data_IF_402846196389
#
_entry.id   IF_402846196389
#
_cell.length_a   1.000
_cell.length_b   1.000
_cell.length_c   1.000
_cell.angle_alpha   90.00
_cell.angle_beta   90.00
_cell.angle_gamma   90.00
#
_symmetry.space_group_name_H-M   'P 1'
#
loop_
_entity.id
_entity.type
_entity.pdbx_description
1 polymer ?
#
# COMPACT_ATOMS: atom_id res chain seq x y z
N UNK A 1 10.92 -79.99 20.98
CA UNK A 1 11.12 -79.48 19.96
C UNK A 1 10.66 -78.04 19.49
N UNK A 2 11.26 -77.55 19.76
CA UNK A 2 11.22 -76.09 19.33
C UNK A 2 10.34 -75.39 17.75
N UNK A 3 9.26 -74.45 17.54
CA UNK A 3 8.82 -74.09 16.61
C UNK A 3 8.62 -73.28 17.44
N UNK A 4 10.09 -72.40 17.00
CA UNK A 4 9.61 -70.38 16.68
C UNK A 4 11.06 -69.72 15.78
N UNK A 5 10.97 -69.42 15.08
CA UNK A 5 11.05 -67.83 15.03
C UNK A 5 10.41 -67.59 13.37
N UNK A 6 8.83 -67.77 13.03
CA UNK A 6 8.87 -67.10 11.47
C UNK A 6 7.88 -65.77 11.45
N UNK A 7 7.36 -65.31 13.04
CA UNK A 7 6.49 -64.27 12.80
C UNK A 7 7.23 -63.12 13.18
N UNK A 8 8.38 -63.32 13.68
CA UNK A 8 8.97 -62.14 13.94
C UNK A 8 9.98 -61.48 12.89
N UNK A 9 10.07 -61.85 11.94
CA UNK A 9 10.91 -61.28 10.47
C UNK A 9 9.79 -60.33 9.82
N UNK A 10 8.60 -60.80 9.69
CA UNK A 10 7.44 -59.75 8.97
C UNK A 10 7.13 -58.67 10.11
N UNK A 11 7.17 -58.68 10.99
CA UNK A 11 7.07 -57.40 11.87
C UNK A 11 8.11 -56.11 11.28
N UNK A 12 8.98 -56.61 11.51
CA UNK A 12 10.38 -55.92 10.98
C UNK A 12 10.35 -54.92 9.87
N UNK A 13 9.67 -56.18 8.91
CA UNK A 13 10.04 -55.24 7.24
C UNK A 13 8.77 -54.02 7.31
N UNK A 14 7.51 -54.18 8.01
CA UNK A 14 6.96 -53.68 8.00
C UNK A 14 6.96 -52.08 8.79
N UNK A 15 7.92 -51.85 9.44
CA UNK A 15 8.46 -50.94 10.23
C UNK A 15 9.15 -49.64 9.28
N UNK A 16 9.68 -50.23 8.45
CA UNK A 16 10.91 -49.57 7.69
C UNK A 16 10.28 -48.64 6.15
N UNK A 17 8.62 -48.96 6.32
CA UNK A 17 7.63 -48.49 4.80
C UNK A 17 7.47 -47.13 5.34
N UNK A 18 7.30 -46.74 7.22
CA UNK A 18 6.87 -45.75 7.43
C UNK A 18 8.16 -44.52 8.17
N UNK A 19 8.83 -44.27 6.86
CA UNK A 19 9.94 -43.08 7.14
C UNK A 19 8.83 -42.04 7.86
N UNK A 20 9.38 -40.92 8.21
CA UNK A 20 8.86 -39.97 9.37
C UNK A 20 8.97 -39.09 7.84
N UNK A 21 7.36 -38.59 7.19
CA UNK A 21 7.45 -37.77 6.26
C UNK A 21 7.77 -36.49 6.66
N UNK A 22 8.86 -36.66 6.51
CA UNK A 22 9.38 -34.93 6.78
C UNK A 22 8.54 -33.99 5.77
N UNK A 23 8.05 -33.28 6.36
CA UNK A 23 6.91 -31.83 6.40
C UNK A 23 8.05 -30.85 6.15
N UNK A 24 8.48 -30.64 5.11
CA UNK A 24 8.84 -29.51 4.34
C UNK A 24 8.37 -28.15 5.48
N UNK A 25 9.30 -27.56 6.65
CA UNK A 25 8.41 -26.28 6.91
C UNK A 25 8.09 -25.04 5.94
N UNK A 26 7.25 -25.01 5.70
CA UNK A 26 6.79 -24.15 4.87
C UNK A 26 7.27 -22.89 4.98
N UNK A 27 8.68 -22.21 4.62
CA UNK A 27 8.46 -20.97 4.70
C UNK A 27 7.75 -20.08 4.02
N UNK A 28 7.25 -19.18 5.31
CA UNK A 28 6.73 -18.23 4.78
C UNK A 28 7.37 -16.98 5.64
N UNK A 29 6.80 -15.53 5.39
CA UNK A 29 7.02 -14.32 5.65
C UNK A 29 5.96 -13.82 6.00
N UNK A 30 5.84 -12.17 6.63
CA UNK A 30 4.93 -11.37 7.45
C UNK A 30 4.87 -10.06 6.49
N UNK A 31 4.13 -9.78 5.61
CA UNK A 31 4.52 -8.25 4.97
C UNK A 31 3.63 -7.42 5.72
N UNK A 32 3.80 -6.66 5.96
CA UNK A 32 3.09 -5.18 6.85
C UNK A 32 3.33 -4.21 5.41
N UNK A 33 1.27 -4.00 5.01
CA UNK A 33 1.29 -3.44 3.85
C UNK A 33 -0.05 -1.95 3.81
N UNK A 34 -0.12 -1.51 2.70
CA UNK A 34 -1.18 -0.48 2.99
C UNK A 34 -1.96 -1.34 1.79
N UNK A 35 -3.61 -0.73 2.11
CA UNK A 35 -4.88 -1.19 1.88
C UNK A 35 -5.08 -0.88 -0.03
N UNK A 36 -4.47 0.78 0.07
CA UNK A 36 -3.97 0.72 -1.64
C UNK A 36 -3.19 -0.19 -2.22
N UNK A 37 -1.85 -0.59 -1.78
CA UNK A 37 -1.20 -1.76 -2.59
C UNK A 37 -1.99 -3.03 -2.77
N UNK A 38 -3.00 -3.40 -1.45
CA UNK A 38 -3.82 -4.53 -1.92
C UNK A 38 -4.72 -4.35 -2.41
N UNK A 39 -5.57 -3.45 -2.66
CA UNK A 39 -6.33 -2.83 -3.69
C UNK A 39 -6.08 -2.71 -5.48
N UNK A 40 -4.32 -2.55 -5.25
CA UNK A 40 -4.26 -2.37 -6.84
C UNK A 40 -4.08 -3.40 -7.55
N UNK A 41 -4.29 -4.40 -6.98
CA UNK A 41 -3.83 -6.05 -7.77
C UNK A 41 -2.39 -6.47 -7.70
N UNK A 42 -1.18 -5.29 -7.42
CA UNK A 42 -0.22 -5.74 -7.28
C UNK A 42 0.26 -7.08 -6.60
N UNK A 43 -0.23 -7.38 -5.36
CA UNK A 43 0.24 -8.57 -4.36
C UNK A 43 -0.22 -10.08 -4.97
N UNK A 44 -1.88 -9.52 -5.67
CA UNK A 44 -2.03 -11.11 -6.79
C UNK A 44 -1.64 -11.52 -7.93
N UNK A 45 -0.70 -10.16 -7.89
CA UNK A 45 0.16 -10.47 -9.86
C UNK A 45 1.74 -11.42 -9.27
N UNK A 46 2.03 -10.50 -8.02
CA UNK A 46 3.67 -10.89 -7.83
C UNK A 46 3.83 -12.29 -7.15
N UNK A 47 2.81 -12.29 -5.73
CA UNK A 47 2.58 -12.94 -5.02
C UNK A 47 3.02 -14.56 -5.67
N UNK A 48 2.25 -14.80 -6.39
CA UNK A 48 2.31 -16.26 -6.64
C UNK A 48 3.20 -16.54 -7.99
N UNK A 49 4.24 -15.71 -8.16
CA UNK A 49 5.26 -15.85 -8.75
C UNK A 49 6.08 -15.63 -7.90
N UNK A 50 6.23 -14.65 -7.24
CA UNK A 50 7.54 -15.37 -5.73
C UNK A 50 7.36 -16.47 -5.28
N UNK A 51 6.43 -16.92 -5.23
CA UNK A 51 6.26 -18.34 -4.25
C UNK A 51 6.84 -19.44 -5.06
N UNK A 52 6.38 -19.47 -6.38
CA UNK A 52 6.89 -20.52 -7.50
C UNK A 52 8.54 -20.38 -7.49
N UNK A 53 9.07 -19.12 -7.54
CA UNK A 53 10.93 -18.97 -7.14
C UNK A 53 11.76 -19.41 -6.36
N UNK A 54 10.47 -19.23 -4.93
CA UNK A 54 11.27 -18.70 -3.77
C UNK A 54 11.08 -20.23 -2.89
N UNK A 55 9.54 -20.86 -3.36
CA UNK A 55 9.06 -21.68 -2.04
C UNK A 55 9.03 -20.87 -1.11
N UNK A 56 9.03 -19.49 -0.74
CA UNK A 56 8.43 -18.67 0.14
C UNK A 56 7.12 -18.43 0.09
N UNK A 57 5.83 -18.89 1.36
CA UNK A 57 4.68 -17.93 0.92
C UNK A 57 4.67 -17.02 2.05
N UNK A 58 4.33 -15.47 1.03
CA UNK A 58 3.75 -14.14 1.83
C UNK A 58 2.51 -13.84 2.45
N UNK A 59 2.70 -13.80 3.62
CA UNK A 59 1.23 -13.59 4.53
C UNK A 59 1.67 -11.69 4.55
N UNK A 60 0.44 -11.29 3.57
CA UNK A 60 0.18 -9.75 3.57
C UNK A 60 -0.97 -9.24 4.68
N UNK A 61 -0.55 -7.89 5.63
CA UNK A 61 -1.24 -7.31 6.25
C UNK A 61 -1.93 -6.10 5.68
N UNK A 62 -2.96 -5.97 5.34
CA UNK A 62 -3.26 -4.67 4.48
C UNK A 62 -3.68 -4.21 5.55
N UNK A 63 -2.96 -2.65 5.69
CA UNK A 63 -3.18 -1.86 6.48
C UNK A 63 -3.08 -0.11 6.33
N UNK A 64 -3.60 0.65 7.20
CA UNK A 64 -3.04 2.07 6.88
C UNK A 64 -1.27 2.36 6.69
N UNK A 65 -0.94 3.20 6.25
CA UNK A 65 0.47 3.19 6.07
C UNK A 65 1.21 3.21 7.85
N UNK A 66 0.37 4.48 8.41
CA UNK A 66 0.87 4.31 10.05
C UNK A 66 1.02 3.06 10.79
N UNK A 67 -0.10 2.31 10.31
CA UNK A 67 -0.75 0.79 11.02
C UNK A 67 0.65 0.20 10.60
N UNK A 68 0.65 -0.32 9.95
CA UNK A 68 1.57 -1.36 8.92
C UNK A 68 3.53 -0.92 9.38
N UNK A 69 3.73 0.87 9.78
CA UNK A 69 5.21 1.14 10.29
C UNK A 69 5.05 0.69 11.99
N UNK A 70 3.47 0.53 12.55
CA UNK A 70 3.78 -0.14 14.08
C UNK A 70 3.98 -1.46 13.91
N UNK A 71 2.91 -1.91 13.31
CA UNK A 71 3.26 -3.42 13.00
C UNK A 71 4.70 -4.01 13.45
N UNK A 72 5.73 -2.99 12.04
CA UNK A 72 7.19 -3.59 11.91
C UNK A 72 7.68 -3.03 13.30
N UNK A 73 7.33 -2.03 13.72
CA UNK A 73 8.01 -1.57 14.62
C UNK A 73 8.02 -2.88 16.56
N UNK A 74 6.48 -3.41 16.18
CA UNK A 74 6.44 -4.03 17.58
C UNK A 74 6.98 -5.85 16.82
N UNK A 75 7.94 -5.75 15.34
CA UNK A 75 8.39 -6.86 14.83
C UNK A 75 7.21 -8.37 14.72
N UNK A 76 6.01 -8.28 14.24
CA UNK A 76 5.01 -8.44 13.68
C UNK A 76 4.87 -8.76 12.34
N UNK A 77 5.79 -7.95 11.64
CA UNK A 77 6.69 -8.40 10.86
C UNK A 77 7.78 -8.27 9.81
N UNK A 78 8.55 -9.56 8.77
CA UNK A 78 9.16 -9.42 8.57
C UNK A 78 9.63 -7.98 7.50
N UNK A 79 8.63 -7.66 6.66
CA UNK A 79 8.80 -6.92 6.06
C UNK A 79 8.23 -5.87 5.95
N UNK A 80 8.23 -4.44 5.92
CA UNK A 80 7.19 -3.17 5.82
C UNK A 80 7.00 -3.01 4.39
N UNK A 81 6.04 -2.46 3.27
CA UNK A 81 5.80 -2.85 2.08
C UNK A 81 5.29 -1.24 2.19
N UNK A 82 5.61 -0.29 2.03
CA UNK A 82 4.87 1.23 2.19
C UNK A 82 5.13 1.75 1.18
N UNK A 83 4.77 3.04 0.98
CA UNK A 83 4.95 4.62 0.23
C UNK A 83 5.39 5.30 0.23
N UNK A 84 5.54 6.16 2.26
CA UNK A 84 5.41 7.32 2.81
C UNK A 84 7.45 7.34 3.34
N UNK A 85 8.13 7.84 2.36
CA UNK A 85 9.61 8.41 1.95
C UNK A 85 9.75 8.39 3.85
N UNK A 86 8.95 9.54 3.93
CA UNK A 86 9.79 10.22 5.26
C UNK A 86 9.66 9.62 6.27
N UNK A 87 8.64 8.54 6.57
CA UNK A 87 8.58 8.04 7.58
C UNK A 87 8.88 6.25 7.35
N UNK A 88 9.47 6.16 6.33
CA UNK A 88 10.18 4.77 6.28
C UNK A 88 11.64 5.36 6.49
N UNK A 89 12.06 6.61 6.19
CA UNK A 89 13.56 6.89 6.95
C UNK A 89 13.49 7.02 7.95
N UNK A 90 12.49 7.99 8.55
CA UNK A 90 12.38 7.43 10.45
C UNK A 90 12.44 6.18 10.89
N UNK A 91 11.47 5.58 10.20
CA UNK A 91 11.43 4.19 10.75
C UNK A 91 12.45 3.39 10.60
N UNK A 92 13.67 3.71 9.71
CA UNK A 92 15.59 2.93 9.63
C UNK A 92 15.85 3.87 10.90
N UNK A 93 15.93 5.14 10.72
CA UNK A 93 16.85 6.28 11.87
C UNK A 93 16.43 5.56 13.28
N UNK A 94 15.19 5.26 13.24
CA UNK A 94 15.22 4.79 14.68
C UNK A 94 15.12 3.78 14.99
N UNK A 95 16.09 2.92 14.23
CA UNK A 95 16.27 1.20 14.67
C UNK A 95 15.35 0.33 14.37
N UNK A 96 14.14 0.92 13.90
CA UNK A 96 13.17 -0.48 13.62
C UNK A 96 13.50 -1.37 12.69
N UNK A 97 13.85 -0.65 11.61
CA UNK A 97 14.51 -1.65 9.74
C UNK A 97 16.10 -1.29 10.02
N UNK A 98 16.75 -2.43 8.98
CA UNK A 98 18.00 -2.45 9.05
C UNK A 98 18.11 -1.49 7.33
N UNK A 99 17.08 -1.25 6.87
CA UNK A 99 17.77 -1.03 5.59
C UNK A 99 16.41 -0.50 4.34
N UNK A 100 16.12 0.63 3.97
CA UNK A 100 14.96 0.69 3.54
C UNK A 100 15.34 0.52 1.99
N UNK A 101 14.57 0.06 0.93
CA UNK A 101 15.03 -0.58 -0.34
C UNK A 101 13.90 0.24 -0.96
N UNK A 102 14.67 1.32 -2.22
CA UNK A 102 13.80 1.55 -3.38
C UNK A 102 13.00 0.26 -4.29
N UNK A 103 11.70 0.34 -4.45
CA UNK A 103 11.08 -0.81 -4.89
C UNK A 103 10.49 -0.21 -6.48
N UNK A 104 9.70 0.86 -6.18
CA UNK A 104 8.71 1.14 -7.18
C UNK A 104 8.63 2.22 -6.79
N UNK A 105 7.87 3.60 -7.57
CA UNK A 105 7.18 5.06 -7.19
C UNK A 105 5.68 4.75 -7.55
N UNK A 106 4.90 5.70 -7.13
CA UNK A 106 3.75 6.50 -8.14
C UNK A 106 3.37 7.23 -7.74
N UNK A 107 2.95 8.31 -9.10
CA UNK A 107 2.15 9.53 -8.95
C UNK A 107 0.68 9.78 -8.25
N UNK A 108 0.60 11.24 -7.38
CA UNK A 108 -0.49 11.56 -7.47
C UNK A 108 -1.28 12.36 -8.25
N UNK A 109 -2.42 12.08 -8.56
CA UNK A 109 -3.13 12.89 -9.55
C UNK A 109 -4.37 13.44 -8.61
N UNK A 110 -4.46 14.69 -9.50
CA UNK A 110 -6.01 15.45 -9.19
C UNK A 110 -7.11 15.01 -10.02
N UNK A 111 -8.22 14.59 -9.54
CA UNK A 111 -9.40 14.33 -10.38
C UNK A 111 -9.87 15.35 -10.11
N UNK A 112 -11.00 15.61 -11.06
CA UNK A 112 -11.95 16.78 -11.30
C UNK A 112 -13.25 16.08 -12.43
N UNK A 113 -14.58 16.82 -12.71
CA UNK A 113 -15.17 16.79 -13.50
C UNK A 113 -14.79 17.31 -14.77
N UNK A 114 -15.48 16.92 -15.75
CA UNK A 114 -15.06 17.06 -17.35
C UNK A 114 -15.04 19.01 -17.14
N UNK A 115 -16.40 19.71 -16.24
CA UNK A 115 -16.64 20.73 -16.74
C UNK A 115 -15.61 22.00 -16.13
N UNK A 116 -14.82 21.63 -15.20
CA UNK A 116 -13.71 22.09 -14.71
C UNK A 116 -13.83 23.60 -14.17
N UNK A 117 -14.87 23.21 -13.03
CA UNK A 117 -15.18 24.17 -12.16
C UNK A 117 -13.70 25.46 -11.81
N UNK A 118 -12.86 24.60 -11.26
CA UNK A 118 -11.83 25.16 -10.64
C UNK A 118 -10.55 25.54 -11.56
N UNK A 119 -10.67 25.49 -13.01
CA UNK A 119 -9.98 25.89 -14.14
C UNK A 119 -8.70 25.37 -13.98
N UNK A 120 -8.36 24.10 -13.85
CA UNK A 120 -7.43 23.66 -13.56
C UNK A 120 -6.88 22.17 -14.59
N UNK A 121 -7.24 22.14 -15.71
CA UNK A 121 -7.35 21.14 -16.10
C UNK A 121 -6.12 21.27 -16.81
N UNK A 122 -4.74 20.41 -17.40
CA UNK A 122 -3.90 20.47 -18.39
C UNK A 122 -3.08 21.08 -17.19
N UNK A 123 -2.93 21.70 -15.83
CA UNK A 123 -2.40 22.32 -15.08
C UNK A 123 -1.22 20.88 -14.66
N UNK A 124 0.09 21.73 -14.54
CA UNK A 124 1.45 20.89 -14.04
C UNK A 124 1.83 21.07 -12.34
N UNK A 125 1.04 22.50 -12.22
CA UNK A 125 1.56 23.03 -10.69
C UNK A 125 0.13 22.19 -9.54
N UNK A 126 0.69 21.46 -8.96
CA UNK A 126 -0.36 21.17 -7.70
C UNK A 126 -1.40 22.21 -6.73
N UNK A 127 0.01 23.12 -6.48
CA UNK A 127 -0.06 24.27 -5.55
C UNK A 127 -1.08 25.36 -6.33
N UNK A 128 -0.67 25.68 -7.32
CA UNK A 128 -1.49 26.48 -7.86
C UNK A 128 -3.18 26.10 -7.91
N UNK A 129 -2.81 24.50 -8.30
CA UNK A 129 -4.45 24.19 -8.38
C UNK A 129 -5.22 23.78 -7.09
N UNK A 130 -4.66 23.80 -6.30
CA UNK A 130 -5.28 23.71 -4.93
C UNK A 130 -5.38 25.27 -4.65
N UNK A 131 -4.57 26.06 -4.63
CA UNK A 131 -4.91 27.38 -4.45
C UNK A 131 -5.98 28.10 -5.09
N UNK A 132 -6.65 27.59 -6.55
CA UNK A 132 -7.89 27.83 -7.57
C UNK A 132 -9.17 27.50 -6.97
N UNK A 133 -8.67 25.52 -6.35
CA UNK A 133 -9.82 25.26 -5.75
C UNK A 133 -10.36 25.79 -4.34
N UNK A 134 -9.65 26.60 -3.96
CA UNK A 134 -10.09 27.26 -2.70
C UNK A 134 -10.38 28.68 -2.80
N UNK A 135 -10.20 29.19 -3.51
CA UNK A 135 -10.45 30.45 -4.27
C UNK A 135 -12.02 30.77 -4.74
N UNK A 136 -11.97 29.42 -5.85
CA UNK A 136 -13.36 29.25 -6.30
C UNK A 136 -14.43 28.90 -5.54
N UNK A 137 -14.02 28.60 -4.10
CA UNK A 137 -14.69 27.23 -3.29
C UNK A 137 -15.37 25.86 -3.81
N UNK A 138 -14.78 25.33 -5.18
CA UNK A 138 -14.72 24.31 -5.15
C UNK A 138 -14.44 22.88 -4.93
N UNK A 139 -15.81 22.08 -4.09
CA UNK A 139 -15.76 21.39 -3.69
C UNK A 139 -14.59 20.25 -3.80
N UNK A 140 -13.95 19.57 -2.78
CA UNK A 140 -12.73 18.86 -2.84
C UNK A 140 -12.83 17.59 -2.09
N UNK A 141 -12.80 16.50 -2.51
CA UNK A 141 -13.18 15.43 -1.46
C UNK A 141 -12.04 14.61 -0.97
N UNK A 142 -11.47 14.62 0.59
CA UNK A 142 -10.78 14.12 0.93
C UNK A 142 -10.80 12.91 1.54
N UNK A 143 -9.90 11.57 1.72
CA UNK A 143 -9.91 10.65 1.79
C UNK A 143 -9.96 10.49 3.56
N UNK A 144 -9.63 11.35 4.29
CA UNK A 144 -9.83 11.49 5.67
C UNK A 144 -9.76 10.11 6.55
N UNK A 145 -8.88 9.21 5.95
CA UNK A 145 -8.52 8.04 6.44
C UNK A 145 -7.54 7.75 7.12
N UNK A 146 -6.38 8.95 6.97
CA UNK A 146 -4.81 8.72 7.38
C UNK A 146 -4.06 7.64 6.35
N UNK A 147 -4.36 7.40 5.19
CA UNK A 147 -3.52 6.35 4.16
C UNK A 147 -2.55 7.28 3.90
N UNK A 148 -1.58 6.98 2.98
CA UNK A 148 -0.78 7.79 2.13
C UNK A 148 -1.03 8.58 1.57
N UNK A 149 -2.09 8.36 1.02
CA UNK A 149 -2.77 9.49 0.21
C UNK A 149 -3.33 10.89 0.69
N UNK A 150 -3.79 10.15 1.85
CA UNK A 150 -4.49 11.24 2.77
C UNK A 150 -3.74 12.54 3.53
N UNK A 151 -2.62 11.65 3.49
CA UNK A 151 -0.99 12.48 4.18
C UNK A 151 -0.42 13.17 2.89
N UNK A 152 -0.46 12.35 2.15
CA UNK A 152 0.29 12.90 0.61
C UNK A 152 -0.85 14.13 0.36
N UNK A 153 -1.87 14.21 0.32
CA UNK A 153 -2.79 15.47 0.25
C UNK A 153 -2.38 16.77 1.05
N UNK A 154 -2.43 16.60 2.41
CA UNK A 154 -2.30 16.81 3.62
C UNK A 154 -1.09 18.14 3.50
N UNK A 155 -0.09 17.34 3.64
CA UNK A 155 1.24 18.03 2.55
C UNK A 155 1.20 19.05 1.30
N UNK A 156 0.26 18.54 0.46
CA UNK A 156 -0.06 19.60 -0.55
C UNK A 156 -0.71 20.32 -0.28
N UNK A 157 -1.57 20.93 0.85
CA UNK A 157 -2.41 22.04 1.34
C UNK A 157 -1.69 22.96 2.09
N UNK A 158 -0.85 21.78 2.60
CA UNK A 158 0.61 22.48 3.58
C UNK A 158 1.64 23.22 2.43
N UNK A 159 2.13 22.78 1.48
CA UNK A 159 2.70 23.71 0.48
C UNK A 159 2.43 24.49 -0.18
N UNK A 160 0.70 24.40 -0.07
CA UNK A 160 -0.12 25.64 -0.79
C UNK A 160 -0.78 26.90 0.07
N UNK A 161 0.25 26.45 1.56
CA UNK A 161 -0.13 27.43 2.65
C UNK A 161 -1.54 27.18 3.18
N UNK A 162 -2.66 26.26 2.98
CA UNK A 162 -3.56 26.10 3.20
C UNK A 162 -3.90 25.13 4.51
N UNK A 163 -4.54 25.66 5.73
CA UNK A 163 -4.86 24.38 6.60
C UNK A 163 -6.20 24.25 6.40
N UNK A 164 -6.41 22.85 6.02
CA UNK A 164 -7.72 22.11 5.65
C UNK A 164 -8.32 21.37 7.26
N UNK A 165 -7.14 21.17 8.17
CA UNK A 165 -7.65 20.61 9.42
C UNK A 165 -8.10 21.23 10.57
N UNK A 166 -7.92 22.56 10.67
CA UNK A 166 -8.12 23.59 11.69
C UNK A 166 -9.52 24.48 11.20
N UNK A 167 -9.46 24.71 10.22
CA UNK A 167 -10.77 25.53 9.69
C UNK A 167 -12.14 24.31 8.77
N UNK A 168 -13.18 24.74 9.53
CA UNK A 168 -14.25 24.20 8.89
C UNK A 168 -14.52 24.71 7.40
N UNK A 169 -13.97 24.31 6.12
CA UNK A 169 -13.89 24.64 5.03
C UNK A 169 -15.50 23.80 4.23
N UNK A 170 -16.36 24.98 3.83
CA UNK A 170 -17.33 24.21 3.00
C UNK A 170 -17.45 23.91 2.07
N UNK A 171 -16.45 24.00 1.22
CA UNK A 171 -15.58 23.43 0.22
C UNK A 171 -14.47 21.87 0.27
N UNK A 172 -14.22 21.69 1.66
CA UNK A 172 -13.43 20.92 1.67
C UNK A 172 -14.16 19.52 2.76
N UNK A 173 -14.40 18.49 2.19
CA UNK A 173 -15.36 17.37 2.43
C UNK A 173 -14.52 16.08 2.69
N UNK A 174 -13.91 15.90 4.22
CA UNK A 174 -12.99 14.84 4.26
C UNK A 174 -14.32 13.50 5.01
N UNK A 175 -14.36 12.54 4.25
CA UNK A 175 -15.33 11.37 4.26
C UNK A 175 -14.77 10.10 5.09
N UNK A 176 -13.33 10.15 5.20
CA UNK A 176 -13.37 9.32 6.31
C UNK A 176 -12.97 7.38 5.34
N UNK A 177 -12.94 7.20 4.32
CA UNK A 177 -13.40 6.66 3.07
C UNK A 177 -12.37 6.17 2.53
N UNK A 178 -12.26 4.70 1.83
CA UNK A 178 -11.07 4.51 1.18
C UNK A 178 -11.40 4.83 -0.51
N UNK A 179 -10.04 4.99 -1.52
CA UNK A 179 -10.19 5.31 -2.83
C UNK A 179 -11.82 5.28 -3.54
N UNK A 180 -12.16 3.78 -3.34
CA UNK A 180 -12.86 3.48 -4.31
C UNK A 180 -14.43 3.83 -3.71
N UNK A 181 -14.79 3.94 -2.51
CA UNK A 181 -15.98 4.94 -2.00
C UNK A 181 -16.13 5.91 -2.44
N UNK A 182 -14.96 7.02 -2.48
CA UNK A 182 -14.94 8.21 -3.07
C UNK A 182 -15.33 8.27 -4.39
N UNK A 183 -14.58 7.53 -5.50
CA UNK A 183 -14.71 7.34 -7.30
C UNK A 183 -16.18 7.04 -7.11
N UNK A 184 -16.91 6.13 -6.09
CA UNK A 184 -18.08 5.63 -6.13
C UNK A 184 -19.46 6.71 -6.18
N UNK A 185 -18.86 7.05 -4.65
CA UNK A 185 -20.02 8.34 -4.38
C UNK A 185 -20.07 9.35 -4.81
N UNK A 186 -19.15 10.23 -5.45
CA UNK A 186 -19.41 11.49 -6.33
C UNK A 186 -18.80 11.84 -7.37
N UNK A 187 -19.88 11.92 -8.62
CA UNK A 187 -19.62 11.29 -9.95
C UNK A 187 -19.16 12.74 -10.21
N UNK A 188 -18.50 14.12 -9.68
CA UNK A 188 -18.25 14.93 -9.56
C UNK A 188 -16.81 15.23 -8.68
N UNK A 189 -15.89 14.37 -8.40
CA UNK A 189 -15.42 14.94 -7.19
C UNK A 189 -13.56 15.55 -7.95
N UNK A 190 -12.83 16.66 -7.06
CA UNK A 190 -11.65 16.80 -6.54
C UNK A 190 -10.96 15.87 -5.87
N UNK A 191 -10.10 14.87 -6.04
CA UNK A 191 -9.42 14.46 -4.93
C UNK A 191 -8.08 13.59 -5.65
N UNK A 192 -7.42 13.43 -4.93
CA UNK A 192 -5.93 12.97 -4.97
C UNK A 192 -6.15 11.18 -5.36
N UNK A 193 -5.69 10.99 -6.21
CA UNK A 193 -5.73 9.46 -6.47
C UNK A 193 -4.08 9.45 -6.54
N UNK A 194 -3.54 8.12 -5.76
CA UNK A 194 -2.24 7.15 -6.60
C UNK A 194 -2.61 6.31 -7.64
N UNK A 195 -1.88 6.66 -8.87
CA UNK A 195 -2.08 5.82 -9.72
C UNK A 195 -1.07 4.61 -9.74
N UNK A 196 -0.97 3.25 -9.89
CA UNK A 196 0.29 2.35 -10.04
C UNK A 196 0.58 2.81 -11.43
N UNK A 197 1.74 2.98 -11.90
CA UNK A 197 2.74 3.60 -13.29
C UNK A 197 3.46 2.60 -13.61
N UNK A 198 3.62 1.78 -14.55
CA UNK A 198 4.39 0.85 -15.26
C UNK A 198 5.82 1.05 -14.79
N UNK A 199 6.74 0.13 -14.73
CA UNK A 199 8.02 0.34 -14.98
C UNK A 199 8.39 1.25 -15.36
N UNK A 200 9.13 2.20 -14.41
CA UNK A 200 9.98 3.55 -15.28
C UNK A 200 11.47 3.41 -15.63
N UNK A 201 11.29 4.05 -16.93
CA UNK A 201 12.83 4.01 -17.54
C UNK A 201 13.06 5.45 -17.15
N UNK A 202 13.22 6.48 -15.71
CA UNK A 202 13.49 7.38 -15.48
C UNK A 202 13.38 8.10 -14.43
N UNK A 203 14.74 8.52 -13.43
CA UNK A 203 14.69 8.70 -12.26
C UNK A 203 13.77 9.88 -11.72
N UNK A 204 12.41 9.81 -10.59
CA UNK A 204 11.48 10.33 -10.09
C UNK A 204 11.45 11.97 -9.99
N UNK A 205 10.93 12.78 -10.56
CA UNK A 205 10.75 14.16 -10.32
C UNK A 205 9.56 14.01 -10.14
N UNK A 206 9.51 15.16 -8.68
CA UNK A 206 8.29 15.03 -7.28
C UNK A 206 7.05 15.97 -8.58
N UNK A 207 6.63 15.39 -9.43
CA UNK A 207 5.76 15.98 -9.83
C UNK A 207 4.54 15.55 -9.96
N UNK A 208 3.41 16.14 -9.09
CA UNK A 208 2.23 16.14 -9.45
C UNK A 208 1.28 16.53 -10.40
N UNK A 209 0.60 15.41 -11.13
CA UNK A 209 0.37 15.93 -12.93
C UNK A 209 -1.46 15.88 -12.54
N UNK A 210 -1.81 17.00 -12.92
CA UNK A 210 -3.59 16.60 -12.78
C UNK A 210 -3.73 16.52 -14.41
N UNK A 211 -5.36 14.92 -13.93
CA UNK A 211 -5.81 14.58 -15.08
C UNK A 211 -7.32 14.67 -15.25
N UNK A 212 -7.56 14.53 -16.30
CA UNK A 212 -9.38 14.59 -16.33
C UNK A 212 -9.53 13.15 -17.22
N UNK A 213 -10.54 12.36 -16.83
CA UNK A 213 -11.06 10.77 -17.12
C UNK A 213 -11.96 11.19 -17.22
#
# INVERSE_FOLDING_TARGET
MLRLPTLAVFAALASALFGPASYAEEKSIVVASTTSTQDSGLFSHILPLFKAKTGIDVMVLAQGTGQALDTGRRGDADVVFVHAKAAEKRFVADGFGVKRYPVMYNDFILIGPKSDPAGINGGKDIVAALKAIKEKGTPFISRGDRSGTHIAELNLWQAADIDVEMYRHPWYKSIGQGMGSILRRHPTPTCCRSHPMSAPSRAPTDRAAVRQD
#
